data_IF_598639490602
#
_entry.id   IF_598639490602
#
_cell.length_a   1.000
_cell.length_b   1.000
_cell.length_c   1.000
_cell.angle_alpha   90.00
_cell.angle_beta   90.00
_cell.angle_gamma   90.00
#
_symmetry.space_group_name_H-M   'P 1'
#
loop_
_entity.id
_entity.type
_entity.pdbx_description
1 polymer ?
#
# COMPACT_ATOMS: atom_id res chain seq x y z
N UNK A 1 -54.85 -16.37 30.05
CA UNK A 1 -53.64 -15.76 29.23
C UNK A 1 -53.03 -16.19 28.41
N UNK A 2 -52.57 -17.41 28.21
CA UNK A 2 -51.89 -18.27 27.04
C UNK A 2 -52.38 -18.23 26.05
N UNK A 3 -53.76 -18.84 26.36
CA UNK A 3 -54.00 -19.10 24.78
C UNK A 3 -54.81 -17.60 24.04
N UNK A 4 -54.90 -16.70 24.60
CA UNK A 4 -55.39 -15.20 23.98
C UNK A 4 -54.17 -14.74 23.34
N UNK A 5 -52.69 -14.91 24.10
CA UNK A 5 -51.51 -14.60 23.30
C UNK A 5 -50.95 -15.75 22.01
N UNK A 6 -51.15 -17.18 22.12
CA UNK A 6 -51.08 -17.38 21.07
C UNK A 6 -52.02 -17.13 19.85
N UNK A 7 -53.40 -16.84 20.26
CA UNK A 7 -54.22 -16.38 19.13
C UNK A 7 -53.72 -15.08 18.54
N UNK A 8 -53.15 -13.73 18.99
CA UNK A 8 -52.37 -12.59 18.89
C UNK A 8 -51.53 -12.88 17.75
N UNK A 9 -50.58 -13.77 18.28
CA UNK A 9 -49.19 -14.15 17.47
C UNK A 9 -49.60 -14.85 16.18
N UNK A 10 -50.82 -15.42 16.24
CA UNK A 10 -51.05 -16.80 15.12
C UNK A 10 -51.73 -15.65 13.60
N UNK A 11 -52.34 -14.65 14.10
CA UNK A 11 -53.13 -13.87 13.66
C UNK A 11 -51.85 -12.21 13.15
N UNK A 12 -51.02 -11.70 13.47
CA UNK A 12 -49.52 -10.93 13.41
C UNK A 12 -48.56 -11.77 12.16
N UNK A 13 -48.28 -13.15 12.25
CA UNK A 13 -47.91 -13.89 11.77
C UNK A 13 -48.73 -13.78 9.81
N UNK A 14 -50.07 -14.00 10.26
CA UNK A 14 -50.77 -14.35 9.09
C UNK A 14 -50.84 -12.71 8.04
N UNK A 15 -50.92 -11.70 9.24
CA UNK A 15 -51.08 -10.26 8.36
C UNK A 15 -49.30 -9.81 7.70
N UNK A 16 -49.02 -10.55 7.83
CA UNK A 16 -47.21 -10.30 7.70
C UNK A 16 -46.85 -11.08 6.54
N UNK A 17 -47.71 -12.18 6.17
CA UNK A 17 -47.70 -12.92 4.78
C UNK A 17 -48.66 -12.13 3.84
N UNK A 18 -49.65 -11.68 4.29
CA UNK A 18 -50.57 -11.04 3.36
C UNK A 18 -49.98 -9.43 2.77
N UNK A 19 -48.82 -8.85 3.36
CA UNK A 19 -48.19 -7.81 2.69
C UNK A 19 -47.65 -7.82 1.26
N UNK A 20 -46.97 -9.77 1.41
CA UNK A 20 -46.10 -9.99 0.10
C UNK A 20 -46.66 -10.06 -1.35
N UNK A 21 -48.36 -10.49 -1.14
CA UNK A 21 -49.09 -10.58 -1.78
C UNK A 21 -49.99 -9.68 -3.21
N UNK A 22 -49.42 -8.22 -3.28
CA UNK A 22 -49.51 -7.62 -3.99
C UNK A 22 -48.22 -7.05 -5.00
N UNK A 23 -48.33 -7.77 -5.80
CA UNK A 23 -46.90 -7.44 -7.15
C UNK A 23 -46.84 -8.47 -8.29
N UNK A 24 -48.24 -7.87 -9.33
CA UNK A 24 -48.01 -8.50 -10.55
C UNK A 24 -48.20 -9.85 -11.04
N UNK A 25 -49.06 -10.74 -11.43
CA UNK A 25 -48.90 -11.88 -12.04
C UNK A 25 -48.47 -12.02 -13.59
N UNK A 26 -48.46 -12.95 -13.89
CA UNK A 26 -48.10 -14.08 -15.12
C UNK A 26 -48.92 -14.40 -15.87
N UNK A 27 -49.33 -14.31 -16.96
CA UNK A 27 -49.49 -15.78 -17.97
C UNK A 27 -48.91 -16.20 -18.61
N UNK A 28 -48.71 -17.93 -18.25
CA UNK A 28 -47.90 -18.82 -18.77
C UNK A 28 -48.54 -19.32 -20.67
N UNK A 29 -47.54 -19.76 -21.28
CA UNK A 29 -48.06 -20.42 -21.99
C UNK A 29 -46.98 -21.06 -22.86
N UNK A 30 -46.76 -22.47 -22.66
CA UNK A 30 -45.95 -23.69 -23.24
C UNK A 30 -44.80 -23.42 -24.26
N UNK A 31 -44.10 -24.40 -24.40
CA UNK A 31 -43.10 -24.79 -23.91
C UNK A 31 -41.69 -25.53 -25.72
N UNK A 32 -40.53 -24.89 -25.60
CA UNK A 32 -40.29 -26.04 -26.61
C UNK A 32 -38.09 -25.86 -26.36
N UNK A 33 -38.11 -27.52 -26.44
CA UNK A 33 -36.91 -27.97 -26.54
C UNK A 33 -35.72 -27.77 -25.60
N UNK A 34 -34.57 -28.62 -24.95
CA UNK A 34 -33.76 -28.75 -24.47
C UNK A 34 -32.44 -28.76 -24.88
N UNK A 35 -31.59 -27.57 -25.32
CA UNK A 35 -30.30 -27.83 -25.79
C UNK A 35 -28.87 -28.18 -24.43
N UNK A 36 -28.59 -29.12 -24.78
CA UNK A 36 -26.99 -29.38 -24.28
C UNK A 36 -25.79 -28.38 -23.68
N UNK A 37 -25.68 -28.95 -22.83
CA UNK A 37 -24.56 -27.55 -22.20
C UNK A 37 -23.36 -27.72 -22.83
N UNK A 38 -22.78 -25.94 -23.29
CA UNK A 38 -22.04 -25.65 -23.65
C UNK A 38 -20.44 -25.86 -23.26
N UNK A 39 -19.62 -26.34 -23.97
CA UNK A 39 -18.03 -27.10 -23.24
C UNK A 39 -17.30 -25.82 -23.39
N UNK A 40 -16.37 -26.47 -22.42
CA UNK A 40 -15.55 -25.39 -21.84
C UNK A 40 -14.19 -25.19 -22.71
N UNK A 41 -14.07 -24.07 -23.18
CA UNK A 41 -12.89 -23.88 -23.96
C UNK A 41 -11.81 -23.73 -22.88
N UNK A 42 -10.91 -24.20 -23.28
CA UNK A 42 -9.24 -24.21 -22.47
C UNK A 42 -7.96 -22.87 -22.83
N UNK A 43 -7.58 -22.90 -22.22
CA UNK A 43 -6.79 -20.97 -22.26
C UNK A 43 -5.60 -21.32 -23.25
N UNK A 44 -5.54 -20.41 -23.59
CA UNK A 44 -4.88 -19.73 -25.14
C UNK A 44 -3.61 -19.76 -24.98
N UNK A 45 -2.54 -20.43 -25.42
CA UNK A 45 -0.82 -20.32 -25.00
C UNK A 45 -0.39 -19.01 -25.30
N UNK A 46 -0.09 -18.30 -24.43
CA UNK A 46 0.87 -16.85 -24.66
C UNK A 46 2.08 -17.16 -24.72
N UNK A 47 2.29 -16.58 -25.98
CA UNK A 47 3.16 -16.77 -27.20
C UNK A 47 4.80 -15.75 -26.29
N UNK A 48 5.42 -16.22 -26.02
CA UNK A 48 6.76 -15.21 -25.14
C UNK A 48 7.52 -14.65 -25.98
N UNK A 49 7.26 -13.17 -26.07
CA UNK A 49 7.86 -12.07 -26.75
C UNK A 49 9.69 -12.16 -26.34
N UNK A 50 10.42 -12.14 -27.27
CA UNK A 50 12.08 -12.33 -27.34
C UNK A 50 12.52 -10.92 -27.25
N UNK A 51 13.39 -10.37 -26.16
CA UNK A 51 13.73 -9.35 -25.96
C UNK A 51 14.47 -8.56 -27.02
N UNK A 52 14.64 -7.57 -27.81
CA UNK A 52 15.21 -7.74 -28.80
C UNK A 52 17.34 -7.30 -28.33
N UNK A 53 18.35 -7.77 -28.85
CA UNK A 53 19.33 -7.53 -28.70
C UNK A 53 19.90 -6.18 -28.59
N UNK A 54 20.98 -5.83 -27.82
CA UNK A 54 21.76 -4.89 -27.54
C UNK A 54 22.66 -4.56 -29.24
N UNK A 55 22.03 -3.80 -29.49
CA UNK A 55 22.35 -2.63 -30.68
C UNK A 55 23.35 -1.74 -29.95
N UNK A 56 24.95 -1.29 -30.09
CA UNK A 56 25.52 -0.54 -29.65
C UNK A 56 25.16 0.96 -30.41
N UNK A 57 25.68 1.70 -28.76
CA UNK A 57 25.43 3.03 -29.16
C UNK A 57 26.18 3.69 -30.38
N UNK A 58 25.87 4.31 -31.17
CA UNK A 58 26.69 5.02 -32.01
C UNK A 58 26.50 6.36 -31.87
N UNK A 59 27.43 6.91 -31.22
CA UNK A 59 27.25 8.82 -30.78
C UNK A 59 26.74 9.64 -32.35
N UNK A 60 25.51 9.89 -32.17
CA UNK A 60 25.15 11.02 -33.20
C UNK A 60 25.25 12.38 -33.37
N UNK A 61 26.13 12.43 -34.31
CA UNK A 61 26.73 13.81 -34.53
C UNK A 61 25.72 14.90 -34.00
N UNK A 62 26.22 15.81 -33.15
CA UNK A 62 25.25 17.29 -32.83
C UNK A 62 25.24 17.91 -34.14
N UNK A 63 24.33 18.46 -34.79
CA UNK A 63 23.95 19.35 -35.59
C UNK A 63 22.25 20.01 -35.33
N UNK A 64 22.39 21.25 -35.41
CA UNK A 64 21.20 22.03 -36.05
C UNK A 64 19.80 21.94 -35.23
N UNK A 65 19.49 23.13 -35.06
CA UNK A 65 17.96 23.32 -34.34
C UNK A 65 17.06 23.34 -36.16
N UNK A 66 16.25 22.51 -36.16
CA UNK A 66 14.56 22.93 -36.53
C UNK A 66 13.98 22.05 -37.39
N UNK A 67 12.87 21.85 -36.43
CA UNK A 67 11.49 21.16 -36.96
C UNK A 67 10.35 21.12 -35.70
N UNK A 68 9.75 22.81 -35.84
CA UNK A 68 8.68 23.02 -34.43
C UNK A 68 7.52 22.20 -35.33
N UNK A 69 6.95 21.14 -35.88
CA UNK A 69 5.64 20.51 -36.14
C UNK A 69 5.65 19.29 -35.46
N UNK A 70 5.40 19.30 -33.85
CA UNK A 70 4.70 18.47 -32.87
C UNK A 70 3.56 17.96 -33.54
N UNK A 71 2.83 16.78 -33.00
CA UNK A 71 1.48 16.09 -33.23
C UNK A 71 0.28 16.87 -32.49
N UNK A 72 0.53 18.40 -32.33
CA UNK A 72 -0.11 19.18 -31.28
C UNK A 72 0.18 20.37 -31.89
N UNK A 73 0.24 21.08 -33.22
CA UNK A 73 0.81 22.13 -34.11
C UNK A 73 2.08 22.56 -33.94
N UNK A 74 1.80 24.53 -34.68
CA UNK A 74 3.23 24.95 -34.77
C UNK A 74 3.20 25.34 -32.94
N UNK A 75 4.64 25.84 -32.38
CA UNK A 75 4.74 26.54 -31.26
C UNK A 75 4.86 27.65 -31.43
N UNK A 76 4.23 28.89 -30.51
CA UNK A 76 4.13 30.18 -30.51
C UNK A 76 5.13 30.74 -31.20
N UNK A 77 5.98 31.69 -31.79
CA UNK A 77 7.14 31.89 -32.14
C UNK A 77 7.67 32.85 -30.85
N UNK A 78 6.89 33.24 -29.76
CA UNK A 78 6.97 33.80 -28.40
C UNK A 78 7.62 32.41 -27.52
N UNK A 79 7.36 31.41 -27.60
CA UNK A 79 7.31 30.06 -26.09
C UNK A 79 8.79 30.30 -25.92
N UNK A 80 9.15 30.75 -25.29
CA UNK A 80 10.25 30.13 -24.06
C UNK A 80 10.58 29.18 -23.92
N UNK A 81 11.83 28.77 -24.57
CA UNK A 81 12.60 27.35 -24.80
C UNK A 81 12.29 26.99 -23.02
N UNK A 82 12.02 25.59 -23.16
CA UNK A 82 12.15 25.05 -21.94
C UNK A 82 13.39 25.00 -21.33
N UNK A 83 14.02 25.28 -20.23
CA UNK A 83 15.26 25.17 -19.97
C UNK A 83 15.15 22.96 -19.79
N UNK A 84 16.73 23.13 -19.87
CA UNK A 84 17.12 21.35 -20.40
C UNK A 84 16.54 20.92 -18.55
N UNK A 85 15.96 19.80 -18.49
CA UNK A 85 15.86 19.24 -17.41
C UNK A 85 17.19 19.49 -16.89
N UNK A 86 17.32 19.39 -15.43
CA UNK A 86 18.54 19.22 -14.32
C UNK A 86 18.83 17.60 -14.39
N UNK A 87 19.89 17.93 -14.81
CA UNK A 87 20.65 15.92 -14.65
C UNK A 87 20.32 15.48 -13.29
N UNK A 88 18.99 15.17 -13.35
CA UNK A 88 18.79 14.39 -11.90
C UNK A 88 19.78 12.84 -12.16
N UNK A 89 20.57 12.44 -11.76
CA UNK A 89 21.66 11.16 -11.37
C UNK A 89 20.55 10.18 -10.54
N UNK A 90 19.29 9.95 -11.00
CA UNK A 90 18.32 9.47 -10.70
C UNK A 90 17.93 8.34 -11.56
N UNK A 91 18.41 6.93 -11.55
CA UNK A 91 17.89 5.58 -11.57
C UNK A 91 19.00 4.51 -12.19
N UNK A 92 20.80 5.36 -12.31
CA UNK A 92 21.20 4.51 -12.67
C UNK A 92 22.33 3.98 -11.49
N UNK A 93 22.15 3.99 -10.41
CA UNK A 93 23.20 3.55 -9.30
C UNK A 93 22.79 2.01 -9.33
N UNK A 94 23.25 1.08 -9.02
CA UNK A 94 23.54 -0.35 -9.09
C UNK A 94 22.83 -0.84 -7.74
N UNK A 95 21.63 -1.22 -8.04
CA UNK A 95 21.03 -2.16 -6.58
C UNK A 95 21.82 -3.11 -6.41
N UNK A 96 22.87 -2.51 -4.84
CA UNK A 96 23.19 -3.72 -3.86
C UNK A 96 22.15 -4.63 -2.87
N UNK A 97 21.93 -5.81 -3.59
CA UNK A 97 20.73 -6.79 -3.34
C UNK A 97 21.67 -7.41 -1.91
N UNK A 98 20.54 -7.68 -0.84
CA UNK A 98 21.50 -8.48 0.13
C UNK A 98 20.33 -8.72 1.02
N UNK A 99 20.12 -10.23 2.26
CA UNK A 99 19.44 -10.87 3.06
C UNK A 99 18.77 -9.84 3.69
N UNK A 100 17.17 -9.75 3.89
CA UNK A 100 16.83 -9.23 4.59
C UNK A 100 16.64 -9.05 6.08
N UNK A 101 17.74 -9.79 6.63
CA UNK A 101 17.87 -9.03 7.86
C UNK A 101 19.36 -8.80 7.74
N UNK A 102 20.20 -8.34 7.55
CA UNK A 102 20.96 -7.64 6.97
C UNK A 102 20.55 -5.72 6.45
N UNK A 103 19.32 -5.79 5.63
CA UNK A 103 18.61 -4.75 5.65
C UNK A 103 17.49 -3.99 7.40
N UNK A 104 17.29 -4.65 7.79
CA UNK A 104 16.02 -4.94 8.71
C UNK A 104 16.22 -6.13 9.86
N UNK A 105 15.92 -5.74 11.55
CA UNK A 105 16.17 -6.28 12.17
C UNK A 105 15.20 -5.96 13.63
N UNK A 106 14.93 -6.61 14.90
CA UNK A 106 13.61 -6.35 15.35
C UNK A 106 14.72 -6.72 17.22
N UNK A 107 15.14 -5.23 17.53
CA UNK A 107 15.74 -5.93 18.55
C UNK A 107 15.82 -4.28 19.77
N UNK A 108 16.21 -4.43 21.24
CA UNK A 108 16.00 -3.26 22.23
C UNK A 108 17.66 -2.99 21.66
N UNK A 109 17.78 -1.46 21.71
CA UNK A 109 19.29 -0.75 21.90
C UNK A 109 19.37 -0.08 23.38
N UNK A 110 20.60 -0.26 23.46
CA UNK A 110 21.13 0.22 25.08
C UNK A 110 20.50 2.21 25.13
N UNK A 111 20.74 2.87 24.05
CA UNK A 111 20.25 4.08 23.65
C UNK A 111 19.62 4.37 22.74
N UNK A 112 18.77 5.41 22.73
CA UNK A 112 18.43 5.97 21.90
C UNK A 112 18.09 7.51 21.46
N UNK A 113 18.29 8.06 20.63
CA UNK A 113 17.90 9.57 20.12
C UNK A 113 16.88 9.96 19.52
N UNK A 114 16.96 11.74 19.63
CA UNK A 114 15.76 11.90 18.36
C UNK A 114 16.74 13.33 18.52
N UNK A 115 15.77 14.18 17.72
CA UNK A 115 15.74 15.62 17.01
C UNK A 115 15.89 16.66 18.59
N UNK A 116 16.87 17.41 18.85
CA UNK A 116 16.78 18.26 19.93
C UNK A 116 15.54 19.03 19.85
N UNK A 117 14.44 19.28 18.79
CA UNK A 117 13.64 19.91 18.92
C UNK A 117 12.39 19.23 19.44
N UNK A 118 12.32 17.83 19.62
CA UNK A 118 11.83 17.31 20.30
C UNK A 118 12.02 16.94 21.46
N UNK A 119 13.28 16.76 21.94
CA UNK A 119 13.99 16.66 23.18
C UNK A 119 13.28 18.13 23.92
N UNK A 120 13.27 19.13 23.53
CA UNK A 120 12.61 20.25 23.95
C UNK A 120 10.82 19.76 24.41
N UNK A 121 10.59 19.60 23.86
CA UNK A 121 9.00 18.94 24.23
C UNK A 121 8.95 17.65 25.32
N UNK A 122 9.74 17.03 25.40
CA UNK A 122 10.32 16.26 26.49
C UNK A 122 10.32 16.67 27.51
N UNK A 123 11.39 17.83 27.45
CA UNK A 123 12.00 18.61 28.91
C UNK A 123 10.67 19.41 29.25
N UNK A 124 9.66 19.92 28.08
CA UNK A 124 8.95 20.74 28.56
C UNK A 124 7.48 19.85 29.72
N UNK A 125 7.73 18.25 29.28
CA UNK A 125 6.75 17.61 29.90
C UNK A 125 5.53 17.39 28.70
N UNK A 126 5.50 17.69 27.53
CA UNK A 126 4.73 17.92 26.27
C UNK A 126 4.83 16.21 26.12
N UNK A 127 5.65 15.74 26.07
CA UNK A 127 5.99 14.64 25.35
C UNK A 127 6.52 13.26 25.95
N UNK A 128 6.22 12.09 26.31
CA UNK A 128 7.34 10.93 26.91
C UNK A 128 8.34 11.24 26.73
N UNK A 129 9.30 10.54 27.44
CA UNK A 129 11.02 10.54 26.86
C UNK A 129 10.65 9.03 25.38
N UNK A 130 11.49 9.42 24.46
CA UNK A 130 11.69 8.00 23.51
C UNK A 130 11.68 7.28 23.76
N UNK A 131 12.53 6.45 24.74
CA UNK A 131 12.12 4.93 25.41
C UNK A 131 10.79 4.40 25.90
N UNK A 132 9.70 5.43 26.28
CA UNK A 132 8.66 5.58 26.16
C UNK A 132 7.87 4.96 25.35
N UNK A 133 7.93 5.85 24.46
CA UNK A 133 7.51 5.37 23.35
C UNK A 133 7.52 4.41 22.24
N UNK A 134 8.78 4.54 22.34
CA UNK A 134 9.09 3.02 21.70
C UNK A 134 8.43 1.77 21.86
N UNK A 135 8.25 0.76 20.80
CA UNK A 135 8.51 -0.90 21.23
C UNK A 135 9.51 -1.18 21.57
N UNK A 136 8.61 -2.27 22.48
CA UNK A 136 9.94 -3.18 23.56
C UNK A 136 10.83 -3.68 22.55
N UNK A 137 10.71 -4.58 21.26
CA UNK A 137 12.20 -4.44 20.09
C UNK A 137 11.73 -3.92 19.24
N UNK A 138 12.08 -2.46 19.06
CA UNK A 138 11.92 -1.31 17.65
C UNK A 138 12.24 -1.78 16.52
N UNK A 139 11.61 -1.79 15.35
CA UNK A 139 12.20 -1.85 13.65
C UNK A 139 13.60 -1.04 13.86
N UNK A 140 14.68 -1.68 13.57
CA UNK A 140 15.90 -1.10 13.61
C UNK A 140 16.74 -1.66 12.24
N UNK A 141 16.91 -0.59 11.34
CA UNK A 141 17.43 -0.25 9.90
C UNK A 141 19.07 -0.65 10.39
N UNK A 142 19.81 -1.40 9.95
CA UNK A 142 21.18 -1.99 9.73
C UNK A 142 21.62 -0.79 9.13
N UNK A 143 22.65 -0.49 9.38
CA UNK A 143 23.68 0.41 8.43
C UNK A 143 24.13 -0.05 6.93
N UNK A 144 24.21 -1.45 7.28
CA UNK A 144 24.32 -2.30 5.84
C UNK A 144 23.29 -2.24 4.97
N UNK A 145 22.12 -1.84 4.97
CA UNK A 145 21.29 -1.03 4.50
C UNK A 145 20.66 -0.10 3.49
N UNK A 146 21.62 0.69 4.24
CA UNK A 146 21.77 2.45 4.28
C UNK A 146 22.28 2.41 3.21
N UNK A 147 22.52 3.06 2.19
CA UNK A 147 23.66 3.32 0.77
C UNK A 147 24.31 4.31 1.25
N UNK A 148 24.07 5.64 1.78
CA UNK A 148 25.16 6.94 2.13
C UNK A 148 25.26 6.43 4.30
N UNK A 149 25.10 5.56 4.70
CA UNK A 149 25.36 5.20 5.92
C UNK A 149 24.55 5.67 7.02
N UNK A 150 24.79 5.99 8.26
CA UNK A 150 23.55 6.71 9.53
C UNK A 150 23.44 8.31 8.86
N UNK A 151 22.54 8.34 9.37
CA UNK A 151 21.70 9.57 8.45
C UNK A 151 22.16 10.58 9.86
N UNK A 152 21.94 11.68 9.50
CA UNK A 152 21.47 13.03 10.70
C UNK A 152 19.75 13.39 10.73
N UNK A 153 19.82 14.18 11.90
CA UNK A 153 18.35 14.55 11.81
C UNK A 153 18.16 15.71 10.92
N UNK A 154 17.02 16.11 10.43
CA UNK A 154 17.40 17.86 9.70
C UNK A 154 16.31 17.75 8.21
N UNK A 155 16.25 18.98 7.66
CA UNK A 155 16.33 19.13 6.18
C UNK A 155 14.37 19.08 6.37
N UNK A 156 13.99 19.67 5.09
CA UNK A 156 12.52 19.03 4.93
C UNK A 156 12.30 18.53 2.76
N UNK A 157 11.80 17.56 3.16
CA UNK A 157 11.44 16.30 1.62
C UNK A 157 10.45 17.15 1.54
N UNK A 158 10.37 18.43 -0.40
CA UNK A 158 9.20 18.29 -0.66
C UNK A 158 8.89 18.12 -1.54
N UNK A 159 7.80 17.40 -1.50
CA UNK A 159 6.79 16.75 -3.08
C UNK A 159 6.21 17.52 -3.42
N UNK A 160 5.30 17.13 -4.96
CA UNK A 160 3.86 17.50 -5.05
C UNK A 160 3.17 16.71 -5.17
N UNK A 161 1.49 17.07 -5.13
CA UNK A 161 0.69 15.78 -5.49
C UNK A 161 -0.64 16.91 -6.38
N UNK A 162 -0.66 16.18 -7.79
CA UNK A 162 -1.24 17.03 -8.58
C UNK A 162 -3.18 16.24 -8.17
N UNK A 163 -3.59 15.70 -7.13
CA UNK A 163 -4.70 15.36 -7.07
C UNK A 163 -5.14 15.76 -5.57
N UNK A 164 -6.30 16.58 -5.54
CA UNK A 164 -6.77 16.67 -4.44
C UNK A 164 -6.92 16.30 -2.98
N UNK A 165 -6.79 16.33 -1.88
CA UNK A 165 -7.12 15.92 -0.29
C UNK A 165 -8.26 15.43 -0.20
N UNK A 166 -8.96 14.28 -0.51
CA UNK A 166 -10.12 14.09 0.21
C UNK A 166 -10.46 13.86 1.51
N UNK A 167 -9.85 13.05 2.54
CA UNK A 167 -9.68 13.10 3.62
C UNK A 167 -8.50 12.17 3.99
N UNK A 168 -8.91 11.02 5.36
CA UNK A 168 -7.84 10.17 6.13
C UNK A 168 -8.40 9.07 6.37
N UNK A 169 -9.07 8.97 5.80
CA UNK A 169 -10.50 7.49 6.07
C UNK A 169 -10.22 6.54 4.87
N UNK A 170 -8.64 6.01 4.95
CA UNK A 170 -8.13 5.28 3.51
C UNK A 170 -9.39 3.57 3.96
N UNK A 171 -9.68 3.53 5.36
CA UNK A 171 -10.78 2.25 5.66
C UNK A 171 -12.08 2.35 4.46
N UNK A 172 -12.75 3.74 4.28
CA UNK A 172 -13.85 3.81 3.42
C UNK A 172 -13.83 4.37 2.39
N UNK A 173 -12.55 3.78 1.56
CA UNK A 173 -11.91 4.59 0.47
C UNK A 173 -11.37 6.02 -0.14
N UNK A 174 -11.46 6.67 1.15
CA UNK A 174 -11.17 8.38 0.91
C UNK A 174 -9.58 8.63 0.38
N UNK A 175 -9.60 9.05 -0.43
CA UNK A 175 -7.78 9.26 -1.24
C UNK A 175 -7.47 10.50 -0.38
N UNK A 176 -6.29 10.43 -0.14
CA UNK A 176 -5.66 11.40 0.73
C UNK A 176 -4.95 12.42 -0.50
N UNK A 177 -4.08 12.02 -1.34
CA UNK A 177 -4.02 13.03 -3.11
C UNK A 177 -2.96 11.91 -3.35
N UNK A 178 -2.91 10.30 -3.23
CA UNK A 178 -1.94 10.19 -4.14
C UNK A 178 -0.84 10.82 -3.83
N UNK A 179 0.50 10.01 -4.89
CA UNK A 179 1.72 10.51 -4.72
C UNK A 179 2.84 10.26 -3.56
N UNK A 180 2.29 9.48 -2.58
CA UNK A 180 3.58 9.11 -1.98
C UNK A 180 2.54 9.27 -0.38
N UNK A 181 1.59 10.61 -0.34
CA UNK A 181 0.49 10.49 0.47
C UNK A 181 0.12 9.55 1.29
N UNK A 182 -0.76 8.31 0.89
CA UNK A 182 -1.34 7.38 1.91
C UNK A 182 -0.07 6.24 1.74
N UNK A 183 0.65 6.59 0.85
CA UNK A 183 2.34 5.48 1.40
C UNK A 183 2.77 6.00 2.77
N UNK A 184 2.88 7.30 3.06
CA UNK A 184 3.96 7.89 4.12
C UNK A 184 2.81 7.49 5.63
N UNK A 185 1.45 7.84 5.09
CA UNK A 185 0.62 8.30 6.08
C UNK A 185 0.08 6.87 6.65
N UNK A 186 -0.58 5.79 5.87
CA UNK A 186 -0.96 4.43 6.39
C UNK A 186 -0.15 3.21 5.89
N UNK A 187 -0.37 3.03 4.56
CA UNK A 187 0.31 1.85 3.35
C UNK A 187 1.57 1.50 3.89
N UNK A 188 2.78 2.37 4.58
CA UNK A 188 4.30 1.81 4.97
C UNK A 188 4.15 1.80 6.28
N UNK A 189 3.03 1.42 6.41
CA UNK A 189 2.75 1.04 8.59
C UNK A 189 1.63 0.04 8.07
N UNK A 190 1.28 -0.78 6.98
CA UNK A 190 1.19 -2.04 6.93
C UNK A 190 1.94 -3.32 7.96
N UNK A 191 0.97 -4.21 7.82
CA UNK A 191 1.94 -5.54 8.44
C UNK A 191 3.10 -5.83 8.07
N UNK A 192 3.10 -6.02 6.98
CA UNK A 192 4.46 -6.20 6.32
C UNK A 192 5.08 -5.25 5.02
N UNK A 193 5.84 -5.33 4.14
CA UNK A 193 6.36 -4.44 3.10
C UNK A 193 6.70 -5.33 2.02
N UNK A 194 6.24 -4.99 0.37
CA UNK A 194 6.96 -5.56 -0.13
C UNK A 194 8.09 -4.26 -1.34
N UNK A 195 7.77 -3.04 -0.92
CA UNK A 195 7.97 -2.45 -1.47
C UNK A 195 9.61 -2.28 -2.07
N UNK A 196 10.38 -2.92 -0.52
CA UNK A 196 11.81 -2.72 -0.47
C UNK A 196 12.36 -3.96 -1.39
N UNK A 197 11.16 -5.35 -1.84
CA UNK A 197 11.95 -6.42 -2.30
C UNK A 197 12.73 -5.98 -3.42
N UNK A 198 12.93 -5.44 -4.04
CA UNK A 198 13.86 -5.00 -5.23
C UNK A 198 15.36 -4.96 -4.77
N UNK A 199 15.64 -4.93 -3.26
CA UNK A 199 16.62 -5.06 -2.56
C UNK A 199 17.32 -6.58 -2.19
N UNK A 200 15.96 -7.32 -2.21
CA UNK A 200 16.21 -8.22 -1.34
C UNK A 200 16.88 -9.30 -2.32
N UNK A 201 17.67 -10.48 -1.66
CA UNK A 201 18.62 -11.38 -2.32
C UNK A 201 17.83 -13.29 -1.69
N UNK A 202 16.87 -13.10 -2.17
CA UNK A 202 16.29 -14.30 -1.19
C UNK A 202 15.11 -14.40 -1.85
N UNK A 203 14.33 -15.32 -1.56
CA UNK A 203 12.75 -15.37 -2.09
C UNK A 203 11.93 -14.38 -1.75
N UNK A 204 10.52 -14.39 -2.91
CA UNK A 204 9.66 -13.19 -2.65
C UNK A 204 8.84 -13.52 -1.51
N UNK A 205 9.44 -13.58 -0.15
CA UNK A 205 9.23 -12.91 1.70
C UNK A 205 8.96 -12.01 1.71
N UNK A 206 7.91 -11.35 2.18
CA UNK A 206 7.83 -9.46 2.24
C UNK A 206 8.99 -9.23 3.72
N UNK A 207 8.94 -8.18 3.65
CA UNK A 207 9.76 -7.72 4.62
C UNK A 207 9.05 -7.69 5.52
N UNK A 208 9.37 -8.03 7.36
CA UNK A 208 8.73 -7.73 8.45
C UNK A 208 8.43 -6.36 8.53
N UNK A 209 6.87 -6.00 8.79
CA UNK A 209 6.67 -4.49 9.40
C UNK A 209 6.15 -4.11 10.84
N UNK A 210 4.88 -4.10 11.03
CA UNK A 210 3.63 -4.16 12.24
C UNK A 210 3.99 -5.67 12.41
N UNK A 211 4.19 -6.61 11.98
CA UNK A 211 3.99 -7.81 11.74
C UNK A 211 5.57 -8.13 11.81
N UNK A 212 6.27 -8.53 12.88
CA UNK A 212 7.78 -8.82 12.93
C UNK A 212 7.88 -10.13 12.51
N UNK A 213 6.84 -11.48 12.62
CA UNK A 213 7.63 -12.40 12.27
C UNK A 213 5.67 -13.65 12.03
N UNK A 214 5.67 -14.32 11.38
CA UNK A 214 4.71 -15.31 10.94
C UNK A 214 4.96 -16.98 10.58
N UNK A 215 4.01 -17.57 10.63
CA UNK A 215 3.87 -19.19 11.07
C UNK A 215 2.84 -20.08 10.03
N UNK A 216 2.95 -20.87 9.44
CA UNK A 216 1.70 -21.03 8.85
C UNK A 216 1.21 -22.30 9.89
N UNK A 217 0.14 -23.27 9.63
CA UNK A 217 -0.02 -24.32 9.82
C UNK A 217 -0.07 -25.17 8.92
N UNK A 218 0.34 -26.22 9.49
CA UNK A 218 0.88 -27.33 8.56
C UNK A 218 -0.31 -27.80 7.37
N UNK A 219 -1.75 -27.27 7.71
CA UNK A 219 -1.90 -27.52 6.17
C UNK A 219 -2.50 -26.39 5.69
N UNK A 220 -1.72 -24.77 6.08
CA UNK A 220 -2.11 -23.71 5.22
C UNK A 220 -2.92 -23.15 5.23
N UNK A 221 -3.69 -23.33 6.14
CA UNK A 221 -5.12 -23.06 6.59
C UNK A 221 -5.08 -21.37 7.37
N UNK A 222 -4.49 -21.66 8.27
CA UNK A 222 -3.91 -20.76 9.70
C UNK A 222 -2.35 -19.85 9.85
N UNK A 223 -2.57 -18.79 9.20
CA UNK A 223 -1.31 -18.03 9.76
C UNK A 223 -1.42 -17.11 10.98
N UNK A 224 -0.50 -17.15 11.69
CA UNK A 224 -0.41 -17.07 12.69
C UNK A 224 1.09 -15.48 12.50
N UNK A 225 0.58 -14.52 12.66
CA UNK A 225 1.19 -13.02 13.10
C UNK A 225 1.74 -12.66 14.43
N UNK A 226 2.62 -12.18 14.18
CA UNK A 226 3.26 -11.76 15.72
C UNK A 226 3.38 -10.24 15.48
N UNK A 227 3.26 -9.65 16.08
CA UNK A 227 2.82 -7.83 15.83
C UNK A 227 3.83 -6.95 17.21
N UNK A 228 4.82 -6.16 16.32
CA UNK A 228 4.86 -5.52 17.45
C UNK A 228 4.44 -4.84 18.93
N UNK A 229 5.56 -5.56 19.84
CA UNK A 229 4.50 -5.15 21.26
C UNK A 229 4.98 -3.86 22.03
N UNK A 230 4.45 -3.08 22.08
CA UNK A 230 4.16 -2.27 22.92
C UNK A 230 4.55 -0.75 21.59
N UNK A 231 4.42 -1.21 20.72
CA UNK A 231 3.27 -0.52 19.44
C UNK A 231 2.79 0.87 19.55
N UNK A 232 2.83 2.05 19.10
CA UNK A 232 1.56 3.16 19.65
C UNK A 232 1.59 3.90 18.70
N UNK A 233 -0.05 4.08 18.27
CA UNK A 233 -0.56 5.13 17.62
C UNK A 233 0.16 6.42 17.65
N UNK A 234 0.00 7.48 16.31
CA UNK A 234 0.91 8.71 17.23
C UNK A 234 -0.13 9.70 18.21
N UNK A 235 -0.94 9.41 18.43
CA UNK A 235 -1.88 10.04 19.39
C UNK A 235 -1.62 9.22 21.15
N UNK A 236 -0.82 8.34 20.78
CA UNK A 236 -0.17 7.25 22.12
C UNK A 236 -1.46 6.14 22.01
N UNK A 237 -2.02 5.98 21.98
CA UNK A 237 -2.85 4.90 21.98
C UNK A 237 -2.33 3.25 22.01
N UNK A 238 -2.17 2.64 22.35
CA UNK A 238 -1.71 0.81 22.00
C UNK A 238 -2.07 0.62 20.34
N UNK A 239 -1.34 0.34 19.75
CA UNK A 239 -1.65 -0.66 18.48
C UNK A 239 -1.78 -1.98 18.95
N UNK A 240 -2.90 -2.98 18.77
CA UNK A 240 -2.86 -4.17 18.87
C UNK A 240 -3.50 -4.83 18.07
N UNK A 241 -4.03 -6.18 18.27
CA UNK A 241 -4.71 -6.94 17.46
C UNK A 241 -5.96 -6.68 17.07
N UNK A 242 -6.77 -5.89 17.64
CA UNK A 242 -8.19 -5.29 17.63
C UNK A 242 -7.88 -4.08 16.39
N UNK A 243 -6.50 -3.66 16.12
CA UNK A 243 -6.65 -2.48 14.95
C UNK A 243 -6.42 -3.22 13.34
N UNK A 244 -6.46 -4.51 13.49
CA UNK A 244 -5.48 -5.41 12.28
C UNK A 244 -7.13 -5.68 11.92
#
# INVERSE_FOLDING_TARGET
MRTRVLALLSVVALLLVVAVACGGGEPAAAPAEEAAPAEEAAPAEEAATEAPAEEAAKEAPAEEAASTAGAYGEMPADAIPYPPPPALELGNATIEKMPIDQIVTYKALDEYHEPEWVTALVDAGELPPVAERLPVEPKVVLKTGMPDGIGVYGDVWRDFSACPTAGWNNGAGVTSGWFGIESMSFNYQALVKTGPLYRADQDLEPFPNLAKSWEWSDDGLQLTMHLLEGAKWSDGEPFTADDV
#
